data_IF_574898638790
#
_entry.id   IF_574898638790
#
_cell.length_a   1.000
_cell.length_b   1.000
_cell.length_c   1.000
_cell.angle_alpha   90.00
_cell.angle_beta   90.00
_cell.angle_gamma   90.00
#
_symmetry.space_group_name_H-M   'P 1'
#
loop_
_entity.id
_entity.type
_entity.pdbx_description
1 polymer ?
#
# COMPACT_ATOMS: atom_id res chain seq x y z
N UNK A 1 -18.64 11.77 -4.81
CA UNK A 1 -18.59 10.11 -4.38
C UNK A 1 -18.14 9.39 -5.84
N UNK A 2 -16.83 8.76 -5.71
CA UNK A 2 -16.89 7.69 -6.19
C UNK A 2 -18.50 6.60 -6.42
N UNK A 3 -19.24 6.54 -6.90
CA UNK A 3 -20.48 6.09 -7.05
C UNK A 3 -19.99 4.73 -6.27
N UNK A 4 -21.03 4.54 -5.56
CA UNK A 4 -21.09 2.85 -4.76
C UNK A 4 -20.64 1.91 -5.19
N UNK A 5 -21.26 2.15 -6.78
CA UNK A 5 -21.14 0.93 -7.86
C UNK A 5 -19.96 0.81 -8.94
N UNK A 6 -19.25 1.49 -8.44
CA UNK A 6 -17.44 2.22 -9.07
C UNK A 6 -16.67 1.24 -7.96
N UNK A 7 -17.08 1.39 -6.72
CA UNK A 7 -16.15 0.63 -6.04
C UNK A 7 -16.41 -0.93 -6.04
N UNK A 8 -17.71 -0.86 -6.01
CA UNK A 8 -18.45 -2.34 -6.20
C UNK A 8 -17.83 -3.11 -7.32
N UNK A 9 -18.19 -2.44 -8.66
CA UNK A 9 -17.70 -3.37 -9.84
C UNK A 9 -15.94 -3.29 -9.67
N UNK A 10 -15.10 -2.69 -9.23
CA UNK A 10 -14.19 -2.69 -8.83
C UNK A 10 -13.84 -4.19 -7.93
N UNK A 11 -14.31 -4.10 -7.06
CA UNK A 11 -13.91 -4.81 -6.36
C UNK A 11 -14.47 -6.72 -6.35
N UNK A 12 -15.67 -6.52 -7.45
CA UNK A 12 -16.04 -7.75 -8.42
C UNK A 12 -15.06 -8.39 -9.04
N UNK A 13 -14.79 -7.32 -10.23
CA UNK A 13 -13.27 -7.41 -10.99
C UNK A 13 -12.36 -7.68 -10.27
N UNK A 14 -11.83 -7.36 -9.29
CA UNK A 14 -10.30 -7.98 -8.85
C UNK A 14 -10.46 -9.08 -7.96
N UNK A 15 -11.38 -9.38 -7.39
CA UNK A 15 -11.61 -10.29 -6.52
C UNK A 15 -11.62 -11.53 -7.29
N UNK A 16 -12.73 -11.13 -8.52
CA UNK A 16 -13.10 -12.37 -9.76
C UNK A 16 -11.60 -13.05 -10.88
N UNK A 17 -10.60 -11.65 -10.70
CA UNK A 17 -9.09 -12.15 -11.47
C UNK A 17 -8.61 -13.25 -10.42
N UNK A 18 -8.40 -12.50 -8.97
CA UNK A 18 -7.36 -13.30 -8.40
C UNK A 18 -8.31 -14.79 -7.83
N UNK A 19 -9.57 -15.01 -8.22
CA UNK A 19 -10.16 -16.24 -7.88
C UNK A 19 -10.09 -17.19 -9.08
N UNK A 20 -9.87 -16.63 -9.64
CA UNK A 20 -9.53 -17.47 -11.42
C UNK A 20 -8.27 -17.61 -11.71
N UNK A 21 -7.08 -16.59 -11.26
CA UNK A 21 -5.99 -16.49 -11.85
C UNK A 21 -4.66 -16.64 -10.72
N UNK A 22 -5.54 -16.33 -9.47
CA UNK A 22 -4.43 -16.24 -8.32
C UNK A 22 -3.62 -15.49 -8.15
N UNK A 23 -3.10 -14.60 -6.86
CA UNK A 23 -1.66 -13.82 -6.90
C UNK A 23 -0.94 -14.14 -7.81
N UNK A 24 -0.08 -13.42 -8.56
CA UNK A 24 1.08 -13.13 -9.83
C UNK A 24 0.91 -11.84 -10.07
N UNK A 25 2.17 -11.71 -10.60
CA UNK A 25 2.81 -10.54 -11.05
C UNK A 25 1.92 -10.00 -12.36
N UNK A 26 0.96 -10.90 -13.18
CA UNK A 26 0.81 -10.50 -13.92
C UNK A 26 -0.84 -10.44 -13.66
N UNK A 27 -1.66 -11.35 -12.69
CA UNK A 27 -2.89 -10.30 -11.90
C UNK A 27 -3.13 -9.39 -11.60
N UNK A 28 -1.67 -8.83 -10.80
CA UNK A 28 -1.02 -7.70 -10.03
C UNK A 28 -1.53 -6.15 -11.02
N UNK A 29 -0.89 -6.60 -12.09
CA UNK A 29 -1.03 -5.52 -13.35
C UNK A 29 -2.27 -5.15 -14.02
N UNK A 30 -2.96 -6.25 -13.86
CA UNK A 30 -4.39 -6.46 -14.44
C UNK A 30 -5.55 -5.69 -13.10
N UNK A 31 -5.00 -6.01 -11.79
CA UNK A 31 -5.69 -5.17 -10.76
C UNK A 31 -5.25 -3.44 -11.04
N UNK A 32 -3.95 -3.09 -11.27
CA UNK A 32 -3.34 -2.04 -11.40
C UNK A 32 -4.17 -1.38 -12.39
N UNK A 33 -4.26 -2.30 -13.51
CA UNK A 33 -5.31 -1.48 -14.58
C UNK A 33 -7.04 -0.91 -14.05
N UNK A 34 -7.45 -1.88 -13.52
CA UNK A 34 -9.02 -1.64 -13.15
C UNK A 34 -8.83 -0.57 -11.72
N UNK A 35 -7.87 -0.15 -11.13
CA UNK A 35 -7.47 1.05 -10.41
C UNK A 35 -7.71 2.30 -11.26
N UNK A 36 -7.47 2.16 -12.53
CA UNK A 36 -7.45 3.38 -13.67
C UNK A 36 -8.42 4.44 -13.60
N UNK A 37 -9.77 3.61 -13.80
CA UNK A 37 -11.17 4.55 -13.74
C UNK A 37 -11.16 5.73 -12.46
N UNK A 38 -10.63 5.03 -10.97
CA UNK A 38 -10.92 5.39 -9.29
C UNK A 38 -9.89 6.34 -9.62
N UNK A 39 -8.91 6.10 -10.18
CA UNK A 39 -7.86 7.24 -10.31
C UNK A 39 -7.89 8.27 -10.87
N UNK A 40 -8.46 8.24 -11.71
CA UNK A 40 -9.51 9.41 -12.38
C UNK A 40 -10.49 10.00 -12.29
N UNK A 41 -11.10 9.68 -11.11
CA UNK A 41 -12.02 10.43 -10.42
C UNK A 41 -11.92 11.55 -9.77
N UNK A 42 -12.31 12.55 -9.93
CA UNK A 42 -11.44 14.08 -9.58
C UNK A 42 -12.13 14.23 -7.99
N UNK A 43 -13.17 13.22 -7.94
CA UNK A 43 -13.67 13.39 -6.13
C UNK A 43 -12.57 12.60 -5.40
N UNK A 44 -11.84 12.01 -5.94
CA UNK A 44 -10.72 10.64 -4.89
C UNK A 44 -9.34 12.00 -4.71
N UNK A 45 -9.30 12.59 -5.65
CA UNK A 45 -8.25 13.63 -6.13
C UNK A 45 -8.99 14.83 -5.61
N UNK A 46 -10.18 15.43 -5.22
CA UNK A 46 -10.60 16.80 -4.83
C UNK A 46 -9.51 17.05 -3.10
N UNK A 47 -8.91 18.45 -3.39
CA UNK A 47 -8.24 19.00 -2.68
C UNK A 47 -8.67 18.90 -1.18
N UNK A 48 -10.12 18.99 -0.98
CA UNK A 48 -10.49 19.13 0.96
C UNK A 48 -10.48 17.43 0.92
N UNK A 49 -10.76 16.94 0.15
CA UNK A 49 -10.59 15.15 0.64
C UNK A 49 -8.88 15.01 0.65
N UNK A 50 -7.92 15.35 0.42
CA UNK A 50 -6.23 15.32 0.20
C UNK A 50 -5.91 16.40 1.60
N UNK A 51 -6.23 17.73 1.96
CA UNK A 51 -6.26 18.01 3.27
C UNK A 51 -6.74 17.52 4.06
N UNK A 52 -7.76 16.41 4.50
CA UNK A 52 -8.50 16.14 5.39
C UNK A 52 -7.17 14.64 5.72
N UNK A 53 -6.87 14.05 4.24
CA UNK A 53 -5.72 13.20 4.50
C UNK A 53 -4.25 13.91 5.23
N UNK A 54 -4.27 15.04 4.87
CA UNK A 54 -2.94 15.94 5.06
C UNK A 54 -2.83 16.26 6.76
N UNK A 55 -3.75 16.29 7.30
CA UNK A 55 -4.24 16.79 9.07
C UNK A 55 -4.36 15.61 9.52
N UNK A 56 -4.83 14.24 9.38
CA UNK A 56 -5.16 13.12 9.89
C UNK A 56 -4.02 12.60 10.42
N UNK A 57 -3.96 12.03 11.90
CA UNK A 57 -3.22 11.86 12.01
C UNK A 57 -2.32 9.64 11.49
N UNK A 58 -2.83 9.28 10.46
CA UNK A 58 -3.08 8.07 9.92
C UNK A 58 -2.45 8.27 9.03
N UNK A 59 -2.74 8.95 7.97
CA UNK A 59 -2.22 9.33 6.72
C UNK A 59 -2.71 8.41 5.08
N UNK A 60 -4.27 7.92 6.09
CA UNK A 60 -5.03 7.02 5.35
C UNK A 60 -5.96 7.23 5.41
N UNK A 61 -7.32 6.48 4.54
CA UNK A 61 -8.47 6.65 4.97
C UNK A 61 -9.05 5.66 4.14
N UNK A 62 -10.16 4.44 4.56
CA UNK A 62 -10.65 2.81 3.86
C UNK A 62 -11.83 3.79 2.76
N UNK A 63 -11.96 3.37 1.77
CA UNK A 63 -12.63 3.66 0.45
C UNK A 63 -13.53 2.42 0.66
N UNK A 64 -13.26 1.58 0.82
CA UNK A 64 -14.11 0.21 0.87
C UNK A 64 -13.68 -1.48 1.16
N UNK A 65 -14.42 -2.09 1.05
CA UNK A 65 -14.03 -3.41 1.86
C UNK A 65 -14.61 -4.72 0.27
N UNK A 66 -14.32 -5.76 -0.23
CA UNK A 66 -14.53 -6.70 -1.11
C UNK A 66 -14.86 -7.38 -0.45
N UNK A 67 -16.11 -8.51 -0.86
CA UNK A 67 -16.68 -9.82 -0.32
C UNK A 67 -16.06 -10.78 0.25
N UNK A 68 -14.87 -10.76 -0.48
CA UNK A 68 -13.08 -11.82 0.08
C UNK A 68 -12.34 -11.17 1.34
N UNK A 69 -12.89 -9.99 1.50
CA UNK A 69 -12.35 -9.43 3.01
C UNK A 69 -11.37 -8.73 2.32
N UNK A 70 -10.74 -8.42 0.76
CA UNK A 70 -10.12 -7.28 0.27
C UNK A 70 -10.37 -5.95 0.62
N UNK A 71 -9.15 -4.54 0.79
CA UNK A 71 -9.77 -3.71 1.10
C UNK A 71 -8.89 -2.65 0.19
N UNK A 72 -9.72 -1.67 -0.29
CA UNK A 72 -8.92 -0.68 -0.95
C UNK A 72 -8.78 0.98 0.15
N UNK A 73 -7.55 1.57 -0.13
CA UNK A 73 -7.89 2.54 0.48
C UNK A 73 -6.40 4.04 -0.08
N UNK A 74 -7.29 5.14 0.16
CA UNK A 74 -6.61 6.29 -0.25
C UNK A 74 -5.40 6.46 1.15
N UNK A 75 -4.44 6.51 0.48
CA UNK A 75 -3.41 6.76 1.09
C UNK A 75 -2.72 7.98 1.06
N UNK A 76 -1.93 9.12 1.78
CA UNK A 76 -0.89 9.68 1.89
C UNK A 76 0.60 9.48 2.12
N UNK A 77 1.76 10.12 1.44
CA UNK A 77 2.91 9.72 1.92
C UNK A 77 3.82 11.09 1.62
N UNK A 78 4.20 11.99 3.21
CA UNK A 78 4.86 12.92 3.19
C UNK A 78 6.29 12.83 2.35
N UNK A 79 6.59 14.11 1.95
CA UNK A 79 7.68 14.72 1.06
C UNK A 79 8.89 14.47 2.22
N UNK A 80 8.95 14.84 3.75
CA UNK A 80 9.42 15.48 4.61
C UNK A 80 9.94 14.12 5.48
N UNK A 81 8.87 12.93 5.49
CA UNK A 81 9.48 11.98 6.60
C UNK A 81 9.05 10.60 5.55
N UNK A 82 10.24 9.44 5.57
CA UNK A 82 9.72 8.10 5.22
C UNK A 82 8.69 7.25 5.83
N UNK A 83 7.81 6.54 5.44
CA UNK A 83 7.03 5.53 6.53
C UNK A 83 8.20 4.92 7.12
N UNK A 84 8.12 4.57 8.59
CA UNK A 84 8.75 3.48 9.18
C UNK A 84 8.93 2.23 8.00
N UNK A 85 10.12 1.16 8.01
CA UNK A 85 10.10 0.29 7.04
C UNK A 85 8.95 -0.74 7.68
N UNK A 86 7.77 -1.32 7.25
CA UNK A 86 7.04 -1.94 8.19
C UNK A 86 6.49 -3.51 7.09
N UNK A 87 5.67 -3.82 7.66
CA UNK A 87 4.68 -5.06 6.44
C UNK A 87 3.78 -4.74 7.09
N UNK A 88 2.23 -5.11 6.00
CA UNK A 88 1.10 -5.12 6.03
C UNK A 88 0.67 -6.81 6.47
N UNK A 89 1.27 -8.08 6.60
CA UNK A 89 0.59 -9.18 6.63
C UNK A 89 -0.36 -9.40 5.24
N UNK A 90 0.07 -8.58 3.91
CA UNK A 90 -0.62 -8.77 2.81
C UNK A 90 0.31 -8.53 1.76
N UNK A 91 -0.29 -9.18 0.41
CA UNK A 91 0.47 -8.36 -0.69
C UNK A 91 -0.46 -7.22 -0.86
N UNK A 92 -0.07 -5.99 -1.87
CA UNK A 92 -0.97 -4.91 -2.46
C UNK A 92 -0.54 -4.53 -3.34
N UNK A 93 -1.46 -3.82 -4.10
CA UNK A 93 -1.04 -3.18 -5.34
C UNK A 93 -1.47 -1.79 -5.00
N UNK A 94 -0.35 -0.76 -5.57
CA UNK A 94 -0.02 0.58 -5.11
C UNK A 94 -0.56 1.33 -6.61
N UNK A 95 -1.56 2.36 -6.83
CA UNK A 95 -1.40 3.11 -7.59
C UNK A 95 -1.01 4.37 -7.52
N UNK A 96 -0.45 5.51 -7.92
CA UNK A 96 0.06 6.80 -7.86
C UNK A 96 -0.99 7.43 -8.24
N UNK A 97 -1.66 8.42 -7.61
CA UNK A 97 -2.73 9.69 -8.43
C UNK A 97 -2.59 10.69 -8.10
N UNK A 98 -1.73 11.25 -7.55
CA UNK A 98 -0.72 12.36 -7.26
C UNK A 98 0.44 12.66 -6.69
N UNK A 99 1.53 13.43 -6.70
CA UNK A 99 2.78 13.78 -6.51
C UNK A 99 3.87 12.54 -6.65
N UNK A 100 5.03 12.09 -6.72
CA UNK A 100 5.86 11.24 -7.19
C UNK A 100 6.08 10.56 -5.72
N UNK A 101 5.98 8.76 -6.00
CA UNK A 101 6.76 7.96 -4.56
C UNK A 101 7.49 8.01 -5.04
N UNK A 102 8.45 7.89 -3.72
CA UNK A 102 9.57 6.48 -3.97
C UNK A 102 9.28 5.36 -2.92
N UNK A 103 8.78 4.15 -3.61
CA UNK A 103 8.64 2.69 -2.86
C UNK A 103 10.00 2.05 -3.15
N UNK A 104 10.18 1.47 -1.72
CA UNK A 104 11.83 0.75 -1.44
C UNK A 104 11.01 -0.87 -0.68
N UNK A 105 11.03 -1.62 -1.75
CA UNK A 105 11.39 -2.81 -1.34
C UNK A 105 11.99 -3.42 0.09
N UNK A 106 12.13 -4.28 0.93
CA UNK A 106 13.03 -4.59 2.03
C UNK A 106 12.97 -6.48 1.94
N UNK A 107 13.97 -7.31 2.06
CA UNK A 107 13.99 -8.40 2.42
C UNK A 107 14.78 -8.57 3.68
N UNK A 108 14.22 -9.53 4.70
CA UNK A 108 15.41 -9.78 5.63
C UNK A 108 16.31 -10.77 5.20
N UNK A 109 17.85 -10.48 5.83
CA UNK A 109 18.73 -11.53 5.62
C UNK A 109 19.01 -12.39 7.07
N UNK A 110 18.09 -12.48 7.64
CA UNK A 110 18.28 -13.22 9.08
C UNK A 110 17.20 -14.24 8.83
N UNK A 111 16.87 -15.04 9.94
CA UNK A 111 16.16 -16.01 10.06
C UNK A 111 14.67 -15.95 10.81
N UNK A 112 14.70 -14.83 11.40
CA UNK A 112 13.61 -14.34 12.31
C UNK A 112 13.62 -15.08 13.86
N UNK A 113 14.75 -16.15 13.79
CA UNK A 113 15.11 -17.03 15.40
C UNK A 113 15.11 -15.76 16.78
N UNK A 114 15.68 -14.66 16.27
CA UNK A 114 15.86 -13.59 17.77
C UNK A 114 15.08 -12.51 18.10
N UNK A 115 14.41 -12.74 18.58
CA UNK A 115 12.83 -11.94 19.29
C UNK A 115 13.92 -10.30 19.08
N UNK A 116 12.94 -9.53 18.72
CA UNK A 116 13.10 -8.11 18.50
C UNK A 116 14.66 -7.23 17.71
N UNK A 117 15.38 -8.48 17.04
CA UNK A 117 16.40 -8.62 15.69
C UNK A 117 16.13 -8.42 14.45
N UNK A 118 15.83 -7.56 13.16
CA UNK A 118 16.20 -7.86 12.00
C UNK A 118 17.17 -7.05 11.24
N UNK A 119 18.04 -8.26 10.45
CA UNK A 119 18.61 -7.67 9.96
C UNK A 119 17.89 -7.12 8.30
N UNK A 120 18.11 -6.27 7.17
CA UNK A 120 17.19 -6.16 6.25
C UNK A 120 18.30 -5.24 5.22
N UNK A 121 18.34 -5.75 3.73
CA UNK A 121 18.59 -5.39 2.83
C UNK A 121 17.84 -4.70 2.29
N UNK A 122 17.79 -4.10 1.03
CA UNK A 122 16.92 -3.32 0.03
C UNK A 122 16.97 -4.52 -1.02
N UNK A 123 15.66 -4.97 -1.63
CA UNK A 123 15.55 -5.53 -2.61
C UNK A 123 15.47 -4.91 -3.76
N UNK A 124 14.66 -3.75 -3.53
CA UNK A 124 14.19 -2.76 -4.59
C UNK A 124 13.78 -1.34 -4.30
N UNK A 125 13.95 -0.24 -5.20
CA UNK A 125 13.76 1.00 -4.81
C UNK A 125 13.58 1.83 -6.30
N UNK A 126 11.89 2.03 -6.30
CA UNK A 126 11.68 2.82 -7.43
C UNK A 126 10.87 4.29 -7.05
N UNK A 127 11.05 4.96 -7.85
CA UNK A 127 10.63 6.46 -8.35
C UNK A 127 9.39 5.95 -9.06
N UNK A 128 7.94 6.57 -8.68
CA UNK A 128 6.73 6.72 -9.51
C UNK A 128 6.21 7.58 -9.56
N UNK A 129 6.29 7.74 -10.39
CA UNK A 129 5.09 9.31 -11.29
C UNK A 129 3.51 8.74 -11.46
N UNK A 130 2.62 9.91 -11.10
CA UNK A 130 1.30 9.83 -11.33
C UNK A 130 0.78 8.96 -12.36
N UNK A 131 0.16 7.75 -11.60
CA UNK A 131 -0.07 6.72 -12.87
C UNK A 131 0.53 5.54 -13.38
N UNK A 132 1.85 5.29 -12.08
CA UNK A 132 2.29 4.43 -12.44
C UNK A 132 1.59 3.45 -11.05
N UNK A 133 1.93 2.12 -11.39
CA UNK A 133 1.01 1.11 -10.79
C UNK A 133 2.48 0.05 -10.25
N UNK A 134 2.97 -0.09 -8.87
CA UNK A 134 3.54 -1.26 -8.58
C UNK A 134 2.92 -2.39 -7.49
N UNK A 135 3.63 -3.28 -7.23
CA UNK A 135 3.17 -4.18 -6.06
C UNK A 135 3.87 -4.40 -4.94
N UNK A 136 3.82 -5.11 -4.11
CA UNK A 136 4.60 -5.69 -3.19
C UNK A 136 4.28 -6.85 -2.68
N UNK A 137 4.84 -8.06 -2.86
CA UNK A 137 4.45 -9.46 -2.07
C UNK A 137 3.89 -9.56 -0.77
N UNK A 138 3.30 -10.93 -0.89
CA UNK A 138 3.10 -11.48 0.35
C UNK A 138 3.69 -11.84 1.38
N UNK A 139 3.59 -11.80 2.90
CA UNK A 139 4.16 -12.19 3.80
C UNK A 139 5.36 -13.62 3.11
N UNK A 140 6.43 -13.62 3.48
CA UNK A 140 7.19 -12.98 4.39
C UNK A 140 8.45 -11.58 3.80
N UNK A 141 7.50 -11.50 2.44
CA UNK A 141 8.65 -10.36 1.60
C UNK A 141 7.49 -9.01 1.23
N UNK A 142 6.59 -8.83 2.19
CA UNK A 142 5.40 -7.80 1.96
C UNK A 142 6.27 -6.70 3.02
N UNK A 143 7.77 -6.18 2.87
CA UNK A 143 8.51 -5.17 4.01
C UNK A 143 8.73 -3.92 2.73
N UNK A 144 8.36 -3.31 3.46
CA UNK A 144 8.18 -1.77 2.72
C UNK A 144 8.24 -0.44 3.27
N UNK A 145 8.78 0.52 2.35
CA UNK A 145 8.83 2.02 3.22
C UNK A 145 8.67 2.50 1.58
N UNK A 146 8.18 3.98 1.78
CA UNK A 146 7.36 5.03 1.20
C UNK A 146 7.85 6.43 1.46
N UNK A 147 8.02 6.99 0.16
CA UNK A 147 8.34 8.34 0.66
C UNK A 147 7.60 9.39 -0.32
N UNK A 148 7.08 10.55 -0.36
CA UNK A 148 6.52 11.08 -1.71
C UNK A 148 8.12 11.72 -1.67
N UNK A 149 8.24 12.34 -3.12
CA UNK A 149 9.56 13.29 -3.81
C UNK A 149 9.46 14.34 -4.26
N UNK A 150 9.88 15.23 -3.62
CA UNK A 150 9.55 17.03 -4.02
C UNK A 150 8.00 17.49 -3.53
N UNK A 151 7.50 17.22 -3.24
CA UNK A 151 6.31 16.87 -2.61
C UNK A 151 5.14 16.00 -1.60
N UNK A 152 4.68 16.01 -1.31
CA UNK A 152 3.23 14.76 -0.58
C UNK A 152 3.04 13.57 -1.96
N UNK A 153 3.11 12.18 -2.35
CA UNK A 153 2.11 11.48 -2.89
C UNK A 153 0.98 11.30 -2.17
N UNK A 154 0.05 10.71 -3.55
CA UNK A 154 -1.06 9.83 -3.00
C UNK A 154 -1.62 8.87 -3.94
N UNK A 155 -1.83 8.16 -3.12
CA UNK A 155 -1.82 6.47 -4.13
C UNK A 155 -3.18 5.90 -3.43
N UNK A 156 -4.35 4.62 -4.40
CA UNK A 156 -4.80 4.05 -3.90
C UNK A 156 -3.59 2.47 -3.41
N UNK A 157 -4.41 1.80 -2.78
CA UNK A 157 -3.56 0.74 -2.54
C UNK A 157 -4.77 -0.07 -2.15
N UNK A 158 -4.47 -1.23 -2.89
CA UNK A 158 -5.37 -1.92 -2.66
C UNK A 158 -4.72 -3.57 -2.25
N UNK A 159 -5.52 -3.85 -1.16
CA UNK A 159 -4.79 -5.20 -0.22
C UNK A 159 -5.88 -6.54 -0.19
N UNK A 160 -4.78 -7.17 -0.21
CA UNK A 160 -5.90 -8.82 0.03
C UNK A 160 -6.76 -9.07 1.21
N UNK A 161 -5.81 -8.52 2.33
CA UNK A 161 -6.51 -8.80 3.57
C UNK A 161 -6.56 -7.11 4.13
N UNK A 162 -7.55 -6.76 4.78
CA UNK A 162 -7.52 -5.03 5.96
C UNK A 162 -6.08 -5.08 6.83
N UNK A 163 -5.24 -4.47 6.52
CA UNK A 163 -4.50 -4.19 7.22
C UNK A 163 -4.30 -3.49 8.24
N UNK A 164 -5.16 -2.76 8.67
CA UNK A 164 -5.44 -2.12 10.15
C UNK A 164 -6.29 -3.07 11.00
N UNK A 165 -5.92 -4.77 10.69
CA UNK A 165 -7.11 -5.60 11.48
C UNK A 165 -5.62 -6.51 12.34
N UNK A 166 -4.78 -6.47 11.91
CA UNK A 166 -3.55 -7.18 12.38
C UNK A 166 -2.15 -6.44 12.90
N UNK A 167 -1.93 -7.00 14.03
CA UNK A 167 -0.04 -6.39 14.65
C UNK A 167 0.32 -6.37 13.42
N UNK A 168 1.76 -5.38 13.25
CA UNK A 168 2.23 -5.25 12.33
C UNK A 168 3.52 -4.64 12.49
N UNK A 169 5.04 -5.21 11.72
CA UNK A 169 5.69 -5.55 12.17
C UNK A 169 6.81 -4.34 11.77
N UNK A 170 7.51 -3.47 12.46
CA UNK A 170 8.08 -2.30 12.46
C UNK A 170 9.56 -2.55 12.39
N UNK A 171 10.44 -1.61 11.61
CA UNK A 171 11.48 -2.38 11.44
C UNK A 171 12.75 -0.79 11.41
N UNK A 172 13.60 -1.47 11.87
CA UNK A 172 14.73 -0.15 12.13
C UNK A 172 16.12 -0.60 11.54
N UNK A 173 16.03 -0.43 10.40
CA UNK A 173 17.57 -1.09 9.89
C UNK A 173 18.64 -0.61 10.36
N UNK A 174 18.70 0.54 10.75
CA UNK A 174 19.94 0.87 11.28
C UNK A 174 20.44 0.86 12.46
N UNK A 175 19.65 -0.33 13.36
CA UNK A 175 19.69 -0.60 14.49
C UNK A 175 19.72 -1.70 14.77
N UNK A 176 19.37 -2.71 13.69
CA UNK A 176 18.99 -3.71 13.39
C UNK A 176 17.79 -4.78 14.08
N UNK A 177 16.51 -3.89 13.65
CA UNK A 177 15.81 -4.19 15.29
C UNK A 177 14.36 -4.22 14.11
N UNK A 178 13.22 -4.86 15.24
CA UNK A 178 12.28 -5.00 14.44
C UNK A 178 10.98 -5.14 15.90
N UNK A 179 10.20 -4.28 15.79
CA UNK A 179 9.03 -4.48 17.08
C UNK A 179 7.92 -4.77 16.23
N UNK A 180 7.15 -5.43 16.97
CA UNK A 180 5.70 -5.56 16.70
C UNK A 180 4.50 -4.38 17.42
N UNK A 181 3.50 -3.95 16.22
CA UNK A 181 2.56 -2.65 17.11
C UNK A 181 1.18 -2.99 16.63
N UNK A 182 0.52 -2.98 17.74
CA UNK A 182 -0.85 -3.41 18.09
C UNK A 182 -1.91 -2.60 16.13
N UNK A 183 -2.55 -3.59 15.57
CA UNK A 183 -3.27 -2.55 14.42
C UNK A 183 -4.08 -1.28 15.02
N UNK A 184 -3.85 -0.57 13.73
CA UNK A 184 -3.94 1.16 13.76
C UNK A 184 -5.45 1.52 13.86
#
# INVERSE_FOLDING_TARGET
>A
MTSESDLAQFFRAAEGLLAEQGPSASTFARIGTLLRPLAADPKLADASRLAALHDSSAGFTILGHGDAGSTLMLARFPANAPTPVHNHNSWGVIRVIRGRDRHILWAREDDGSQTGKARLRVVESRELDPGDTVWFPDVPDDIHSQQGIGGDAWELVYFARDPTTRSRLYFDPDRERVEERAPV
#
